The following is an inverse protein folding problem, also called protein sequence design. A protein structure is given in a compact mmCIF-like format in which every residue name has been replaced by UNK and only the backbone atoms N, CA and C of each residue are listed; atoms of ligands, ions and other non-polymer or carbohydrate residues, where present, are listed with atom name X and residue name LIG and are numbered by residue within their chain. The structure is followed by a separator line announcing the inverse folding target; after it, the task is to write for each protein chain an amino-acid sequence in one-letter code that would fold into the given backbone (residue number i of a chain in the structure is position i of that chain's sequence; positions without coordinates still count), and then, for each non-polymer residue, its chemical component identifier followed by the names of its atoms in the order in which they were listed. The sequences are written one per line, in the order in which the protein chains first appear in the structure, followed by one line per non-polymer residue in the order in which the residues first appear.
data_IF_541252544569
#
_entry.id   IF_541252544569
#
_cell.length_a   1.000
_cell.length_b   1.000
_cell.length_c   1.000
_cell.angle_alpha   90.00
_cell.angle_beta   90.00
_cell.angle_gamma   90.00
#
_symmetry.space_group_name_H-M   'P 1'
#
loop_
_entity.id
_entity.type
_entity.pdbx_description
1 polymer ?
#
# COMPACT_ATOMS: atom_id res chain seq x y z
N UNK A 1 7.81 4.87 11.14
CA UNK A 1 7.64 3.21 11.37
C UNK A 1 7.04 2.99 9.81
N UNK A 2 6.58 1.56 9.92
CA UNK A 2 6.82 0.33 8.47
C UNK A 2 4.99 0.80 7.91
N UNK A 3 4.67 1.16 7.14
CA UNK A 3 3.95 1.31 5.98
C UNK A 3 3.63 -0.25 4.87
N UNK A 4 3.11 -1.18 4.87
CA UNK A 4 2.54 -2.05 3.94
C UNK A 4 1.79 -1.66 3.46
N UNK A 5 1.56 -1.87 2.01
CA UNK A 5 0.66 -1.38 0.84
C UNK A 5 0.76 -3.13 0.34
N UNK A 6 -0.74 -3.10 0.34
CA UNK A 6 -1.55 -4.48 0.33
C UNK A 6 -2.23 -4.47 -0.93
N UNK A 7 -2.87 -5.26 -1.76
CA UNK A 7 -4.19 -5.15 -2.61
C UNK A 7 -3.64 -6.18 -3.57
N UNK A 8 -5.24 -6.29 -4.30
CA UNK A 8 -4.65 -7.23 -5.58
C UNK A 8 -3.46 -6.39 -6.64
N UNK A 9 -3.31 -7.83 -7.55
CA UNK A 9 -2.25 -7.31 -8.80
C UNK A 9 -2.79 -6.03 -9.14
N UNK A 10 -2.09 -5.33 -9.73
CA UNK A 10 -3.08 -3.91 -10.73
C UNK A 10 -3.42 -2.46 -9.99
N UNK A 11 -3.37 -2.97 -8.56
CA UNK A 11 -4.61 -1.73 -8.07
C UNK A 11 -4.03 -0.84 -7.58
N UNK A 12 -2.82 -0.73 -8.00
CA UNK A 12 -1.99 0.55 -8.22
C UNK A 12 -1.04 0.57 -7.26
N UNK A 13 -0.13 -0.37 -6.28
CA UNK A 13 0.65 0.13 -4.78
C UNK A 13 1.88 0.45 -5.42
N UNK A 14 2.01 -0.20 -6.03
CA UNK A 14 4.25 0.84 -6.62
C UNK A 14 3.78 1.92 -7.36
N UNK A 15 2.33 2.48 -8.02
CA UNK A 15 2.39 3.70 -8.29
C UNK A 15 1.69 4.85 -7.70
N UNK A 16 0.87 4.28 -6.14
CA UNK A 16 1.08 4.41 -4.88
C UNK A 16 2.11 4.98 -4.45
N UNK A 17 3.00 4.26 -3.63
CA UNK A 17 3.83 4.21 -3.56
C UNK A 17 5.29 5.02 -3.50
N UNK A 18 5.45 5.31 -5.05
CA UNK A 18 6.40 5.96 -6.05
C UNK A 18 5.77 7.58 -6.04
N UNK A 19 4.59 7.79 -5.93
CA UNK A 19 4.05 9.02 -5.97
C UNK A 19 4.08 9.58 -4.42
N UNK A 20 3.86 8.97 -3.21
CA UNK A 20 3.82 9.52 -2.03
C UNK A 20 5.41 9.25 -1.55
N UNK A 21 6.30 8.98 -2.38
CA UNK A 21 7.99 9.43 -1.99
C UNK A 21 7.68 10.32 -2.77
N UNK A 22 7.64 11.03 -4.00
CA UNK A 22 7.77 11.75 -5.06
C UNK A 22 8.81 11.18 -5.82
N UNK A 23 8.51 11.63 -7.51
CA UNK A 23 9.02 10.93 -8.05
C UNK A 23 10.84 10.64 -8.40
N UNK A 24 11.62 10.77 -7.24
CA UNK A 24 12.59 10.52 -7.22
C UNK A 24 13.21 9.18 -6.86
N UNK A 25 12.23 8.07 -6.62
CA UNK A 25 12.30 6.58 -7.01
C UNK A 25 11.50 6.17 -8.11
N UNK A 26 12.25 6.31 -9.01
CA UNK A 26 12.73 5.74 -10.04
C UNK A 26 12.47 3.98 -10.34
N UNK A 27 11.23 3.84 -9.54
CA UNK A 27 10.93 2.09 -9.97
C UNK A 27 9.65 1.77 -10.42
N UNK A 28 9.43 2.44 -11.48
CA UNK A 28 8.42 2.05 -12.57
C UNK A 28 9.52 2.00 -14.11
N UNK A 29 9.70 0.37 -13.58
CA UNK A 29 9.37 -0.43 -14.69
C UNK A 29 7.54 -1.42 -15.00
N UNK A 30 7.45 -0.44 -16.47
CA UNK A 30 6.11 -0.83 -16.79
C UNK A 30 5.78 -2.40 -16.75
N UNK A 31 6.48 -2.96 -16.34
CA UNK A 31 6.02 -4.06 -16.55
C UNK A 31 4.36 -4.84 -16.04
N UNK A 32 4.15 -5.62 -16.46
CA UNK A 32 3.03 -6.20 -15.84
C UNK A 32 3.90 -7.38 -15.17
N UNK A 33 3.61 -8.06 -13.85
CA UNK A 33 4.14 -8.95 -12.99
C UNK A 33 5.36 -8.29 -12.30
N UNK A 34 5.40 -6.87 -11.84
CA UNK A 34 6.97 -6.34 -10.97
C UNK A 34 7.50 -6.95 -10.05
N UNK A 35 6.37 -6.72 -9.21
CA UNK A 35 6.59 -6.98 -7.55
C UNK A 35 6.47 -8.57 -6.88
N UNK A 36 8.07 -9.44 -7.35
CA UNK A 36 7.89 -10.58 -7.13
C UNK A 36 8.89 -10.50 -5.83
N UNK A 37 9.57 -9.34 -5.61
CA UNK A 37 10.30 -9.36 -4.19
C UNK A 37 9.68 -7.94 -3.73
N UNK A 38 9.58 -8.26 -2.32
CA UNK A 38 9.36 -6.29 -1.95
C UNK A 38 10.39 -5.48 -1.63
N UNK A 39 9.44 -4.30 -2.30
CA UNK A 39 10.68 -3.04 -2.45
C UNK A 39 9.90 -2.00 -1.20
N UNK A 40 11.27 -1.45 -1.18
CA UNK A 40 11.13 -0.89 -0.12
C UNK A 40 11.59 0.73 -0.70
N UNK A 41 10.37 1.24 0.23
CA UNK A 41 10.88 3.22 -0.16
C UNK A 41 10.81 4.00 0.63
N UNK A 42 11.96 4.60 1.00
CA UNK A 42 12.11 5.51 2.56
C UNK A 42 11.49 7.13 2.31
N UNK A 43 10.78 7.05 2.94
CA UNK A 43 10.63 8.76 3.29
C UNK A 43 11.05 9.14 4.45
N UNK A 44 12.00 10.21 4.79
CA UNK A 44 12.97 10.80 6.10
C UNK A 44 12.63 12.44 5.50
N UNK A 45 11.92 12.80 6.80
CA UNK A 45 12.04 13.90 6.92
C UNK A 45 13.03 14.65 8.48
N UNK A 46 13.08 15.45 8.59
CA UNK A 46 14.08 16.20 10.25
C UNK A 46 13.76 14.90 11.37
N UNK A 47 12.50 15.06 11.48
CA UNK A 47 12.26 14.36 12.92
C UNK A 47 11.13 12.94 12.68
N UNK A 48 11.02 12.57 11.36
CA UNK A 48 10.27 11.73 10.77
C UNK A 48 11.09 10.52 10.10
N UNK A 49 10.69 9.39 9.81
CA UNK A 49 10.72 7.99 9.15
C UNK A 49 9.89 7.16 8.66
N UNK A 50 9.28 7.55 7.14
CA UNK A 50 8.21 6.33 7.05
C UNK A 50 9.21 5.36 5.84
N UNK A 51 8.72 4.17 6.41
CA UNK A 51 9.66 2.93 5.81
C UNK A 51 8.15 2.03 5.11
N UNK A 52 7.75 2.85 3.27
CA UNK A 52 6.85 1.92 2.03
C UNK A 52 7.39 0.82 2.06
N UNK A 53 6.17 -0.29 2.12
CA UNK A 53 6.70 -1.59 1.91
C UNK A 53 5.72 -2.03 0.72
N UNK A 54 6.39 -2.03 -0.32
CA UNK A 54 4.95 -2.24 -2.10
C UNK A 54 4.82 -3.67 -1.60
N UNK A 55 4.02 -4.35 -2.04
CA UNK A 55 4.39 -5.91 -2.00
C UNK A 55 3.91 -6.89 -3.38
N UNK A 56 3.98 -7.46 -3.54
CA UNK A 56 3.32 -8.23 -4.56
C UNK A 56 1.94 -8.26 -4.09
N UNK A 57 0.93 -8.44 -5.68
CA UNK A 57 -0.25 -8.03 -5.64
C UNK A 57 -0.88 -9.95 -5.05
N UNK A 58 -1.98 -9.60 -3.71
CA UNK A 58 -2.58 -10.50 -3.20
C UNK A 58 -3.35 -11.37 -4.34
N UNK A 59 -2.78 -12.77 -4.42
CA UNK A 59 -3.85 -14.22 -5.14
C UNK A 59 -3.50 -15.35 -4.24
N UNK A 60 -4.29 -16.63 -4.44
CA UNK A 60 -4.15 -17.57 -3.88
C UNK A 60 -3.49 -18.51 -5.23
N UNK A 61 -2.20 -19.11 -4.16
CA UNK A 61 -1.04 -19.49 -4.98
C UNK A 61 -1.40 -20.67 -5.16
N UNK A 62 -0.66 -21.00 -6.29
CA UNK A 62 -1.19 -22.34 -7.41
C UNK A 62 0.27 -23.36 -7.32
N UNK A 63 1.19 -22.56 -7.12
CA UNK A 63 3.21 -23.06 -7.39
C UNK A 63 3.89 -22.38 -6.41
N UNK A 64 5.10 -22.78 -6.36
CA UNK A 64 5.83 -22.33 -5.52
C UNK A 64 6.37 -20.89 -5.68
N UNK A 65 6.41 -20.23 -6.73
CA UNK A 65 6.63 -18.65 -6.57
C UNK A 65 5.92 -17.78 -6.19
N UNK A 66 4.23 -18.56 -6.28
CA UNK A 66 3.22 -17.22 -5.83
C UNK A 66 2.90 -17.66 -4.06
N UNK A 67 3.60 -18.96 -3.72
CA UNK A 67 3.85 -18.82 -2.33
C UNK A 67 4.94 -18.23 -1.76
N UNK A 68 5.69 -18.49 -2.26
CA UNK A 68 7.27 -17.51 -2.08
C UNK A 68 6.68 -15.74 -1.91
N UNK A 69 6.02 -15.17 -3.29
CA UNK A 69 5.31 -13.65 -3.20
C UNK A 69 4.21 -13.56 -1.98
N UNK A 70 3.42 -14.58 -1.66
CA UNK A 70 2.56 -14.42 -0.44
C UNK A 70 3.49 -14.49 0.85
N UNK A 71 4.47 -15.05 1.53
CA UNK A 71 5.27 -15.43 2.69
C UNK A 71 5.95 -13.90 2.47
N UNK A 72 5.85 -12.92 1.07
CA UNK A 72 6.81 -11.56 1.20
C UNK A 72 5.67 -10.69 2.28
N UNK A 73 4.54 -11.32 1.53
CA UNK A 73 2.99 -10.14 1.70
C UNK A 73 3.11 -10.57 3.33
N UNK A 74 3.06 -11.34 3.62
CA UNK A 74 2.62 -12.22 5.33
C UNK A 74 3.70 -11.79 5.95
N UNK A 75 4.62 -11.37 5.75
CA UNK A 75 5.78 -11.01 6.26
C UNK A 75 5.64 -8.91 6.39
N UNK A 76 5.64 -8.33 5.23
CA UNK A 76 4.99 -7.07 5.14
C UNK A 76 4.04 -6.66 6.23
N UNK A 77 2.92 -7.35 6.35
CA UNK A 77 1.73 -7.22 6.89
C UNK A 77 1.95 -7.50 8.18
N UNK A 78 3.21 -8.33 8.79
CA UNK A 78 3.54 -9.02 10.11
C UNK A 78 4.49 -7.61 10.48
N UNK A 79 5.28 -6.76 9.76
CA UNK A 79 6.41 -5.98 10.17
C UNK A 79 5.73 -4.41 10.30
N UNK A 80 4.73 -4.36 9.70
CA UNK A 80 3.88 -2.66 9.46
C UNK A 80 3.26 -2.35 10.59
N UNK A 81 3.36 -0.81 11.01
CA UNK A 81 2.98 -0.10 11.94
C UNK A 81 1.01 0.09 11.15
N UNK A 82 1.59 0.41 10.11
CA UNK A 82 0.07 0.88 9.30
C UNK A 82 -0.14 0.28 7.84
N UNK A 83 -1.42 -0.59 7.96
CA UNK A 83 -1.15 -0.93 6.58
C UNK A 83 -2.61 -0.40 5.66
N UNK A 84 -2.03 -0.28 4.59
CA UNK A 84 -2.89 0.25 3.24
C UNK A 84 -3.33 -0.82 2.80
N UNK A 85 -4.83 -0.83 2.45
CA UNK A 85 -5.92 -1.96 1.97
C UNK A 85 -5.84 -0.91 0.61
N UNK A 86 -5.40 -1.06 -0.53
CA UNK A 86 -5.23 -0.69 -2.00
C UNK A 86 -6.41 -1.54 -2.63
N UNK A 87 -7.36 -0.44 -3.08
CA UNK A 87 -8.54 -1.46 -3.81
C UNK A 87 -9.17 -0.61 -5.44
N UNK A 88 -8.91 -0.90 -5.88
CA UNK A 88 -8.69 -0.48 -7.85
C UNK A 88 -10.40 0.03 -7.64
N UNK A 89 -11.10 0.68 -7.68
CA UNK A 89 -12.35 1.30 -8.00
C UNK A 89 -13.22 0.72 -8.93
N UNK A 90 -12.41 -0.09 -9.98
CA UNK A 90 -13.21 -0.49 -11.25
C UNK A 90 -12.95 -2.27 -11.11
N UNK A 91 -11.98 -2.98 -10.24
CA UNK A 91 -11.90 -4.08 -9.71
C UNK A 91 -12.17 -4.39 -8.01
N UNK A 92 -13.27 -3.51 -7.79
CA UNK A 92 -13.37 -3.98 -6.36
C UNK A 92 -13.39 -5.62 -5.26
N UNK A 93 -13.66 -6.38 -6.21
CA UNK A 93 -13.77 -8.04 -5.94
C UNK A 93 -12.09 -8.13 -5.02
N UNK A 94 -12.79 -8.02 -3.48
CA UNK A 94 -11.72 -8.86 -2.75
C UNK A 94 -11.12 -10.23 -2.79
N UNK A 95 -9.49 -10.82 -2.89
CA UNK A 95 -9.52 -12.20 -2.82
C UNK A 95 -10.00 -12.60 -1.51
N UNK A 96 -10.26 -13.65 -1.48
CA UNK A 96 -10.33 -14.63 -0.19
C UNK A 96 -9.36 -14.90 0.86
N UNK A 97 -8.02 -14.62 0.25
CA UNK A 97 -7.23 -14.48 1.50
C UNK A 97 -6.84 -13.52 2.17
N UNK A 98 -7.04 -11.84 0.63
CA UNK A 98 -7.50 -10.77 1.95
C UNK A 98 -8.38 -10.53 3.23
N UNK A 99 -9.74 -11.42 2.74
CA UNK A 99 -10.38 -11.72 3.88
C UNK A 99 -9.37 -12.35 4.91
N UNK A 100 -9.00 -13.33 4.61
CA UNK A 100 -8.51 -14.45 5.94
C UNK A 100 -7.18 -13.03 6.82
N UNK A 101 -6.28 -12.56 5.86
CA UNK A 101 -5.25 -11.84 6.23
C UNK A 101 -5.83 -10.91 7.41
N UNK A 102 -7.02 -10.05 6.85
CA UNK A 102 -7.78 -9.20 7.41
C UNK A 102 -8.64 -9.20 9.24
N UNK A 103 -8.92 -10.24 8.87
CA UNK A 103 -9.54 -11.24 9.84
C UNK A 103 -8.85 -11.69 10.82
N UNK A 104 -7.80 -11.68 10.78
CA UNK A 104 -6.47 -11.87 11.73
C UNK A 104 -5.78 -10.16 12.37
N UNK A 105 -5.95 -9.25 11.72
CA UNK A 105 -5.35 -8.40 12.06
C UNK A 105 -5.96 -7.42 13.21
N UNK A 106 -6.12 -7.98 14.56
CA UNK A 106 -6.66 -7.18 15.89
C UNK A 106 -5.69 -6.17 16.09
N UNK A 107 -5.70 -4.59 16.21
CA UNK A 107 -4.67 -3.84 16.40
C UNK A 107 -4.25 -3.05 15.98
N UNK A 108 -3.87 -3.67 14.59
CA UNK A 108 -3.30 -2.81 13.34
C UNK A 108 -4.17 -1.80 12.85
N UNK A 109 -3.75 -0.83 12.77
CA UNK A 109 -4.10 0.54 12.01
C UNK A 109 -4.69 0.02 10.46
N UNK A 110 -5.26 -0.07 9.96
CA UNK A 110 -5.67 -0.46 8.59
C UNK A 110 -6.28 1.24 8.08
N UNK A 111 -6.02 1.14 7.07
CA UNK A 111 -6.67 2.22 6.05
C UNK A 111 -6.89 1.92 4.91
N UNK A 112 -8.28 2.37 4.09
CA UNK A 112 -8.50 1.86 2.94
C UNK A 112 -8.45 3.20 1.87
N UNK A 113 -7.74 2.17 0.93
CA UNK A 113 -7.48 3.25 -0.18
C UNK A 113 -8.23 2.87 -1.36
N UNK A 114 -9.14 3.40 -1.90
CA UNK A 114 -10.31 3.61 -3.15
C UNK A 114 -9.14 4.42 -4.17
N UNK A 115 -8.42 3.32 -4.90
CA UNK A 115 -7.93 3.56 -6.05
C UNK A 115 -8.57 4.19 -7.18
N UNK A 116 -7.51 4.92 -7.99
CA UNK A 116 -8.23 5.19 -9.45
C UNK A 116 -9.50 5.78 -10.10
N UNK A 117 -9.67 6.77 -8.78
CA UNK A 117 -11.30 7.63 -8.94
C UNK A 117 -11.14 8.54 -9.97
N UNK A 118 -10.32 8.64 -10.62
CA UNK A 118 -10.44 9.43 -11.81
C UNK A 118 -11.14 8.59 -13.06
N UNK A 119 -11.57 7.41 -12.68
CA UNK A 119 -12.22 6.66 -13.67
C UNK A 119 -13.41 6.54 -13.32
N UNK A 120 -13.69 7.57 -12.68
CA UNK A 120 -15.42 6.78 -11.84
C UNK A 120 -16.24 8.44 -11.44
N UNK A 121 -17.22 8.36 -10.99
CA UNK A 121 -17.46 9.33 -10.36
C UNK A 121 -17.27 8.83 -8.90
N UNK A 122 -17.50 10.52 -8.01
CA UNK A 122 -17.67 10.30 -6.51
C UNK A 122 -18.60 9.21 -5.77
N UNK A 123 -19.73 9.36 -6.35
CA UNK A 123 -20.72 8.71 -5.82
C UNK A 123 -20.37 6.96 -6.02
N UNK A 124 -19.95 6.53 -7.31
CA UNK A 124 -19.57 5.13 -7.18
C UNK A 124 -18.44 4.91 -6.22
N UNK A 125 -17.43 6.10 -6.39
CA UNK A 125 -16.12 5.82 -5.51
C UNK A 125 -16.96 5.17 -4.35
N UNK A 126 -17.60 6.37 -3.38
CA UNK A 126 -18.49 6.22 -2.14
C UNK A 126 -18.98 4.56 -2.06
N UNK A 127 -19.89 4.49 -3.05
CA UNK A 127 -20.40 3.19 -3.00
C UNK A 127 -19.82 1.79 -3.00
N UNK A 128 -18.51 1.97 -3.64
CA UNK A 128 -17.20 1.06 -3.18
C UNK A 128 -17.11 0.66 -1.97
N UNK A 129 -16.46 2.65 -1.22
CA UNK A 129 -15.85 2.36 -0.06
C UNK A 129 -16.73 1.45 1.05
N UNK A 130 -18.27 2.12 1.53
CA UNK A 130 -19.43 1.62 1.96
C UNK A 130 -19.33 -0.08 1.97
N UNK A 131 -19.34 -0.54 0.65
CA UNK A 131 -19.44 -2.16 0.63
C UNK A 131 -18.34 -2.67 1.32
N UNK A 132 -17.61 -2.19 1.18
CA UNK A 132 -16.07 -2.52 1.77
C UNK A 132 -16.17 -2.58 3.43
N UNK A 133 -16.49 -1.27 3.58
CA UNK A 133 -16.84 -1.19 5.79
C UNK A 133 -17.89 -1.65 5.95
N UNK A 134 -18.77 -2.56 5.26
CA UNK A 134 -19.89 -3.38 5.67
C UNK A 134 -19.31 -4.72 5.76
N UNK A 135 -17.98 -5.36 5.38
CA UNK A 135 -17.59 -6.29 5.28
C UNK A 135 -16.13 -5.93 6.35
N UNK A 136 -15.56 -4.81 6.49
CA UNK A 136 -14.48 -5.07 7.55
C UNK A 136 -14.09 -3.33 7.99
N UNK A 137 -13.79 -3.66 9.67
CA UNK A 137 -13.36 -2.84 10.12
C UNK A 137 -12.14 -2.21 9.72
N UNK A 138 -12.02 -0.52 8.89
CA UNK A 138 -10.81 0.35 8.77
C UNK A 138 -10.65 1.68 10.03
N UNK A 139 -9.97 1.65 10.05
CA UNK A 139 -9.75 3.54 10.59
C UNK A 139 -10.01 4.27 10.19
N UNK A 140 -9.97 4.45 8.96
CA UNK A 140 -9.73 5.63 8.02
C UNK A 140 -10.22 5.16 6.33
N UNK A 141 -10.66 5.80 5.87
CA UNK A 141 -10.56 5.67 3.77
C UNK A 141 -10.14 6.45 2.98
N UNK A 142 -9.59 6.56 1.99
CA UNK A 142 -9.09 7.35 1.12
C UNK A 142 -9.20 7.34 -0.17
N UNK A 143 -9.78 8.61 -0.54
CA UNK A 143 -9.94 8.10 -1.94
C UNK A 143 -8.95 8.77 -2.69
N UNK A 144 -8.28 8.12 -3.90
CA UNK A 144 -6.74 9.11 -4.13
C UNK A 144 -7.11 8.00 -6.00
N UNK A 145 -6.28 9.21 -6.94
CA UNK A 145 -5.65 8.81 -7.80
C UNK A 145 -4.50 8.25 -7.55
N UNK A 146 -3.51 7.56 -7.25
CA UNK A 146 -1.85 7.38 -7.27
C UNK A 146 -1.21 7.81 -8.62
N UNK A 147 -2.05 7.95 -10.06
CA UNK A 147 -1.58 8.30 -11.03
C UNK A 147 -1.22 9.73 -11.08
N UNK A 148 -2.61 10.64 -10.82
CA UNK A 148 -2.73 12.08 -11.07
C UNK A 148 -2.48 12.96 -9.48
N UNK A 149 -2.07 12.02 -8.50
CA UNK A 149 -1.83 12.69 -7.36
C UNK A 149 -3.23 13.07 -6.87
N UNK A 150 -4.48 12.88 -6.89
CA UNK A 150 -5.84 13.48 -5.90
C UNK A 150 -5.39 12.52 -4.94
N UNK A 151 -5.77 13.41 -3.90
CA UNK A 151 -6.17 12.46 -2.40
C UNK A 151 -4.85 12.62 -1.64
N UNK A 152 -3.47 12.01 -2.45
CA UNK A 152 -2.32 11.57 -1.82
C UNK A 152 -1.86 12.55 -0.69
N UNK A 153 -2.03 13.99 -0.36
CA UNK A 153 -1.92 14.50 0.52
C UNK A 153 -2.35 14.29 1.89
N UNK A 154 -3.60 13.80 1.82
CA UNK A 154 -4.34 14.23 3.14
C UNK A 154 -4.15 12.69 3.44
N UNK A 155 -3.50 11.56 2.31
CA UNK A 155 -3.12 10.07 2.95
C UNK A 155 -2.19 10.21 3.74
N UNK A 156 -1.01 11.01 3.08
CA UNK A 156 0.18 10.99 4.09
C UNK A 156 0.09 11.78 4.52
N UNK A 157 -0.50 13.17 5.52
CA UNK A 157 -0.92 13.40 6.47
C UNK A 157 -0.99 12.43 7.79
N UNK A 158 -2.30 11.69 7.38
CA UNK A 158 -3.05 10.57 8.02
C UNK A 158 -1.91 9.74 7.99
N UNK A 159 -0.94 9.26 7.25
CA UNK A 159 -0.21 8.63 8.12
C UNK A 159 1.16 8.74 8.89
N UNK A 160 1.23 10.14 8.76
CA UNK A 160 2.21 10.90 9.53
C UNK A 160 1.69 11.26 11.19
N UNK A 161 0.46 11.37 11.50
CA UNK A 161 -0.21 11.50 12.38
C UNK A 161 -0.25 10.07 12.83
N UNK A 162 -0.15 8.60 12.32
CA UNK A 162 -0.77 7.55 13.19
C UNK A 162 0.51 6.91 13.08
N UNK A 163 1.79 7.32 12.48
CA UNK A 163 3.25 6.32 13.09
C UNK A 163 3.58 6.80 14.67
N UNK A 164 3.59 5.61 15.08
CA UNK A 164 4.72 5.66 16.26
C UNK A 164 6.01 6.24 16.07
N UNK A 165 5.96 6.57 17.58
CA UNK A 165 7.81 7.23 17.71
C UNK A 165 8.26 6.24 17.65
N UNK A 166 9.70 6.50 17.19
CA UNK A 166 10.34 5.66 17.30
C UNK A 166 12.40 6.55 16.88
N UNK A 167 13.12 5.79 17.18
CA UNK A 167 14.25 6.04 16.11
C UNK A 167 14.30 5.33 14.67
N UNK A 168 15.47 6.51 13.45
CA UNK A 168 15.37 6.12 12.23
C UNK A 168 15.83 4.83 12.29
N UNK A 169 15.31 4.22 11.10
CA UNK A 169 15.94 2.39 10.97
C UNK A 169 16.78 2.56 9.75
N UNK A 170 16.61 4.07 9.14
CA UNK A 170 17.50 3.83 7.88
C UNK A 170 18.55 5.39 7.73
N UNK A 171 19.84 5.49 7.41
CA UNK A 171 20.30 6.48 7.11
C UNK A 171 18.78 7.56 6.39
N UNK A 172 19.45 8.90 6.54
CA UNK A 172 18.36 9.98 6.09
C UNK A 172 18.41 10.23 4.71
N UNK A 173 19.45 9.84 3.85
CA UNK A 173 20.01 10.23 2.84
C UNK A 173 19.31 8.80 1.97
N UNK A 174 18.93 7.76 2.19
CA UNK A 174 18.45 6.52 1.58
C UNK A 174 16.94 6.92 1.48
N UNK A 175 16.95 6.80 -0.15
CA UNK A 175 15.69 6.64 -0.81
C UNK A 175 14.93 5.26 -0.58
N UNK A 176 15.86 3.77 -1.10
CA UNK A 176 15.18 2.66 -1.31
C UNK A 176 16.38 1.44 -1.07
N UNK A 177 16.45 0.34 0.03
CA UNK A 177 17.43 -1.14 -0.07
C UNK A 177 17.42 -1.32 -1.57
N UNK A 178 16.70 -1.02 -2.41
CA UNK A 178 17.07 -1.95 -4.10
C UNK A 178 17.83 -0.90 -4.71
N UNK A 179 18.68 -1.32 -5.50
CA UNK A 179 19.68 -0.38 -6.36
C UNK A 179 18.70 0.58 -7.09
N UNK A 180 19.23 1.40 -7.38
CA UNK A 180 18.09 2.90 -8.40
C UNK A 180 19.01 2.66 -9.56
N UNK A 181 18.05 1.66 -10.31
CA UNK A 181 17.94 1.99 -11.72
C UNK A 181 17.56 3.40 -12.65
N UNK A 182 18.39 4.10 -12.81
CA UNK A 182 18.47 5.19 -14.08
C UNK A 182 18.09 4.53 -15.09
#
# INVERSE_FOLDING_TARGET
GYVAILGKPNAGKSTLMNRLLGNKISITTHKPQTTRHQIIGIHSEEDMQIIFLDTPGVIDPKYELQKAMMKTVDRARTDADILLLIVDVKDHNIPGRIYKMFSSMKGKQIFLIINKIDKVTDQEAEGVARKLQDEFDFDDTFFVSALNGKGLQNLMDNIKDHIKPGPPFYPKDMLSEQPVRF
#
